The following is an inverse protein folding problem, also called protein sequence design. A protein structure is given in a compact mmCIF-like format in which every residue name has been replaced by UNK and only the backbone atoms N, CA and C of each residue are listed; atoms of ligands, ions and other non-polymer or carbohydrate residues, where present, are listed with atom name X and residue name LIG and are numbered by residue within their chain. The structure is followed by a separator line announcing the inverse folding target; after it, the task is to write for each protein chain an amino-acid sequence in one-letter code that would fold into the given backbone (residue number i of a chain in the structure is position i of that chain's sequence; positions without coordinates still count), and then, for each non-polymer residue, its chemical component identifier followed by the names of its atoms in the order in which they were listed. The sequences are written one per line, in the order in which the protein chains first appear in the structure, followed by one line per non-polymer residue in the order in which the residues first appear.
data_IF_335549008887
#
_entry.id   IF_335549008887
#
_cell.length_a   1.000
_cell.length_b   1.000
_cell.length_c   1.000
_cell.angle_alpha   90.00
_cell.angle_beta   90.00
_cell.angle_gamma   90.00
#
_symmetry.space_group_name_H-M   'P 1'
#
loop_
_entity.id
_entity.type
_entity.pdbx_description
1 polymer ?
#
# COMPACT_ATOMS: atom_id res chain seq x y z
N UNK A 1 37.28 -29.47 -39.26
CA UNK A 1 36.05 -28.92 -39.61
C UNK A 1 35.39 -29.24 -38.41
N UNK A 2 35.17 -30.41 -37.53
CA UNK A 2 34.26 -30.11 -36.20
C UNK A 2 34.22 -29.55 -35.36
N UNK A 3 35.53 -28.99 -35.22
CA UNK A 3 35.68 -28.04 -33.73
C UNK A 3 34.78 -26.37 -34.63
N UNK A 4 34.81 -26.01 -35.66
CA UNK A 4 33.88 -24.58 -36.31
C UNK A 4 32.66 -24.75 -35.87
N UNK A 5 31.93 -25.78 -35.84
CA UNK A 5 30.77 -26.15 -35.45
C UNK A 5 30.06 -26.59 -34.36
N UNK A 6 30.90 -26.99 -33.69
CA UNK A 6 30.82 -27.09 -32.17
C UNK A 6 30.74 -25.77 -31.30
N UNK A 7 31.52 -24.60 -32.08
CA UNK A 7 31.28 -23.03 -31.34
C UNK A 7 30.30 -22.47 -31.56
N UNK A 8 30.14 -22.69 -33.15
CA UNK A 8 28.46 -22.28 -33.76
C UNK A 8 27.49 -22.48 -33.14
N UNK A 9 27.29 -23.64 -32.74
CA UNK A 9 26.31 -24.88 -32.16
C UNK A 9 26.26 -24.32 -30.29
N UNK A 10 27.44 -24.08 -29.78
CA UNK A 10 27.48 -23.40 -28.80
C UNK A 10 27.18 -22.17 -28.44
N UNK A 11 27.44 -20.99 -29.44
CA UNK A 11 27.65 -19.67 -29.54
C UNK A 11 25.75 -19.34 -29.81
N UNK A 12 24.87 -20.01 -30.34
CA UNK A 12 23.71 -20.35 -31.16
C UNK A 12 22.65 -20.39 -29.44
N UNK A 13 23.61 -21.76 -29.45
CA UNK A 13 22.55 -22.24 -27.94
C UNK A 13 23.04 -21.29 -26.82
N UNK A 14 23.99 -20.51 -26.32
CA UNK A 14 23.64 -19.30 -25.48
C UNK A 14 23.26 -18.47 -25.69
N UNK A 15 22.63 -17.99 -27.03
CA UNK A 15 21.73 -17.21 -27.54
C UNK A 15 20.12 -17.11 -27.02
N UNK A 16 20.31 -18.08 -27.64
CA UNK A 16 18.49 -18.68 -27.22
C UNK A 16 18.52 -18.75 -26.06
N UNK A 17 19.40 -19.60 -25.34
CA UNK A 17 19.39 -19.28 -23.27
C UNK A 17 19.33 -17.87 -23.05
N UNK A 18 20.10 -17.20 -23.21
CA UNK A 18 20.08 -15.65 -23.01
C UNK A 18 18.64 -15.38 -23.28
N UNK A 19 18.21 -15.56 -24.18
CA UNK A 19 16.78 -14.75 -24.87
C UNK A 19 15.62 -15.46 -24.18
N UNK A 20 15.73 -16.49 -23.67
CA UNK A 20 14.65 -17.42 -22.84
C UNK A 20 14.64 -17.00 -21.41
N UNK A 21 16.24 -16.66 -20.96
CA UNK A 21 16.53 -15.83 -19.78
C UNK A 21 16.24 -14.31 -19.38
N UNK A 22 15.95 -13.63 -20.65
CA UNK A 22 15.62 -12.13 -20.95
C UNK A 22 14.20 -11.98 -20.54
N UNK A 23 13.56 -13.17 -21.47
CA UNK A 23 11.82 -13.05 -21.14
C UNK A 23 11.26 -13.91 -20.06
N UNK A 24 11.96 -14.36 -19.02
CA UNK A 24 11.82 -14.90 -17.69
C UNK A 24 11.84 -13.68 -16.67
N UNK A 25 13.24 -12.37 -16.71
CA UNK A 25 13.34 -11.51 -16.18
C UNK A 25 12.59 -10.60 -15.94
N UNK A 26 11.72 -9.90 -17.29
CA UNK A 26 11.00 -8.98 -17.52
C UNK A 26 9.67 -9.78 -17.23
N UNK A 27 9.44 -10.68 -16.54
CA UNK A 27 7.71 -11.33 -16.21
C UNK A 27 7.75 -10.88 -14.72
N UNK A 28 8.79 -10.05 -13.99
CA UNK A 28 8.11 -9.53 -13.05
C UNK A 28 8.17 -7.94 -12.70
N UNK A 29 8.13 -7.41 -13.85
CA UNK A 29 7.79 -5.84 -13.93
C UNK A 29 5.87 -5.93 -13.67
N UNK A 30 5.58 -6.10 -12.41
CA UNK A 30 3.61 -5.33 -12.60
C UNK A 30 3.79 -4.76 -13.52
N UNK A 31 3.24 -5.21 -14.82
CA UNK A 31 2.34 -4.50 -15.84
C UNK A 31 1.25 -3.83 -15.15
N UNK A 32 1.42 -3.10 -14.71
CA UNK A 32 0.60 -1.92 -14.06
C UNK A 32 -0.41 -0.99 -14.83
N UNK A 33 -1.38 -1.06 -15.48
CA UNK A 33 -2.25 -0.87 -16.55
C UNK A 33 -2.09 0.90 -16.34
N UNK A 34 -0.99 1.64 -17.57
CA UNK A 34 -0.98 2.91 -17.48
C UNK A 34 -2.43 3.36 -17.15
N UNK A 35 -3.98 3.28 -17.56
CA UNK A 35 -5.18 3.79 -17.74
C UNK A 35 -5.77 3.59 -15.90
N UNK A 36 -4.83 2.81 -15.05
CA UNK A 36 -5.09 2.96 -13.97
C UNK A 36 -4.31 4.00 -13.19
N UNK A 37 -3.01 4.26 -13.45
CA UNK A 37 -2.20 5.20 -12.95
C UNK A 37 -2.58 6.42 -13.26
N UNK A 38 -2.98 6.62 -14.56
CA UNK A 38 -4.12 8.30 -14.88
C UNK A 38 -4.67 8.16 -13.42
N UNK A 39 -6.10 7.26 -13.81
CA UNK A 39 -7.35 7.72 -13.04
C UNK A 39 -6.66 7.58 -11.55
N UNK A 40 -5.91 7.11 -10.94
CA UNK A 40 -5.44 7.06 -10.10
C UNK A 40 -4.80 8.45 -9.66
N UNK A 41 -4.04 9.50 -10.22
CA UNK A 41 -2.98 10.34 -10.07
C UNK A 41 -4.22 11.21 -9.98
N UNK A 42 -5.46 11.51 -10.54
CA UNK A 42 -7.16 12.39 -10.25
C UNK A 42 -7.34 12.41 -9.20
N UNK A 43 -6.95 11.28 -8.13
CA UNK A 43 -7.35 10.94 -6.30
C UNK A 43 -6.83 12.21 -5.55
N UNK A 44 -6.76 12.88 -5.21
CA UNK A 44 -5.60 13.79 -3.82
C UNK A 44 -5.36 12.57 -3.48
N UNK A 45 -3.73 12.86 -3.22
CA UNK A 45 -2.81 12.27 -1.87
C UNK A 45 -2.56 10.87 -2.58
N UNK A 46 -3.31 10.19 -3.87
CA UNK A 46 -2.68 8.90 -4.22
C UNK A 46 -1.56 9.19 -5.47
N UNK A 47 -0.30 8.11 -5.54
CA UNK A 47 0.90 8.56 -5.90
C UNK A 47 0.31 7.64 -7.35
N UNK A 48 -0.14 6.39 -6.95
CA UNK A 48 0.01 5.13 -8.24
C UNK A 48 -1.03 3.94 -7.31
N UNK A 49 -1.29 3.33 -8.11
CA UNK A 49 -2.03 1.97 -7.87
C UNK A 49 -1.66 1.13 -8.76
N UNK A 50 -1.93 -0.15 -8.30
CA UNK A 50 -1.61 -1.62 -8.82
C UNK A 50 -2.46 -3.00 -8.38
N UNK A 51 -2.29 -3.52 -9.22
CA UNK A 51 -3.00 -4.92 -8.67
C UNK A 51 -1.98 -6.13 -8.39
N UNK A 52 -1.85 -6.76 -7.47
CA UNK A 52 -0.80 -7.59 -7.01
C UNK A 52 -1.05 -8.76 -6.65
N UNK A 53 -0.72 -9.67 -7.48
CA UNK A 53 -0.77 -11.36 -6.72
C UNK A 53 -0.07 -11.53 -4.92
N UNK A 54 -1.10 -11.37 -4.11
CA UNK A 54 -0.25 -11.75 -3.02
C UNK A 54 -0.90 -12.81 -2.22
N UNK A 55 0.18 -13.81 -1.54
CA UNK A 55 -0.56 -14.90 -0.83
C UNK A 55 -1.22 -16.03 -1.57
N UNK A 56 -1.56 -15.62 -2.62
CA UNK A 56 -2.76 -16.59 -3.95
C UNK A 56 -3.64 -15.90 -3.46
N UNK A 57 -4.16 -14.35 -3.36
CA UNK A 57 -5.35 -13.56 -3.62
C UNK A 57 -4.70 -12.20 -4.43
N UNK A 58 -5.38 -11.71 -5.48
CA UNK A 58 -5.50 -10.34 -6.57
C UNK A 58 -5.56 -9.42 -4.96
N UNK A 59 -4.82 -8.28 -5.08
CA UNK A 59 -5.05 -7.43 -3.65
C UNK A 59 -4.74 -5.67 -4.42
N UNK A 60 -5.37 -4.63 -4.43
CA UNK A 60 -5.36 -3.56 -4.53
C UNK A 60 -4.25 -2.64 -4.03
N UNK A 61 -2.97 -2.45 -4.30
CA UNK A 61 -2.00 -1.72 -3.97
C UNK A 61 -2.28 -0.32 -4.26
N UNK A 62 -2.65 0.54 -3.07
CA UNK A 62 -2.56 1.89 -3.85
C UNK A 62 -1.00 2.54 -2.65
N UNK A 63 -0.49 3.38 -3.29
CA UNK A 63 1.21 4.08 -2.82
C UNK A 63 0.04 5.53 -2.53
N UNK A 64 0.55 5.99 -1.49
CA UNK A 64 -0.11 7.44 -0.90
C UNK A 64 1.42 8.53 -1.05
N UNK A 65 1.11 9.78 -0.72
CA UNK A 65 2.19 10.04 -0.35
C UNK A 65 1.85 11.25 1.11
N UNK A 66 0.71 12.13 0.48
CA UNK A 66 0.02 13.13 1.82
C UNK A 66 -1.99 13.36 1.10
N UNK A 67 -2.31 12.23 1.73
CA UNK A 67 -4.08 11.82 1.90
C UNK A 67 -4.93 12.96 2.92
N UNK A 68 -4.90 13.96 2.31
CA UNK A 68 -5.66 15.25 3.47
C UNK A 68 -7.42 14.56 3.97
N UNK A 69 -8.25 13.79 2.69
CA UNK A 69 -9.54 13.29 3.65
C UNK A 69 -9.27 11.91 2.93
N UNK A 70 -8.71 11.04 4.24
CA UNK A 70 -8.52 9.72 3.56
C UNK A 70 -9.91 8.76 3.49
N UNK A 71 -11.03 9.73 4.22
CA UNK A 71 -12.76 9.22 3.83
C UNK A 71 -12.97 9.43 2.20
N UNK A 72 -12.90 10.19 2.09
CA UNK A 72 -13.40 10.42 0.46
C UNK A 72 -12.08 9.67 -0.36
N UNK A 73 -10.74 10.07 -0.37
CA UNK A 73 -9.41 8.67 -0.82
C UNK A 73 -10.32 7.40 -1.44
N UNK A 74 -10.76 7.10 0.16
CA UNK A 74 -11.25 5.34 -0.02
C UNK A 74 -12.55 4.99 -0.76
N UNK A 75 -13.47 6.04 -0.38
CA UNK A 75 -14.56 5.88 -0.80
C UNK A 75 -14.41 5.94 -2.98
N UNK A 76 -13.56 6.55 -3.35
CA UNK A 76 -13.40 7.07 -4.69
C UNK A 76 -11.88 5.72 -5.01
N UNK A 77 -11.22 5.02 -4.26
CA UNK A 77 -10.63 3.51 -4.47
C UNK A 77 -11.77 2.74 -4.64
N UNK A 78 -12.31 2.57 -3.75
CA UNK A 78 -13.03 1.39 -3.56
C UNK A 78 -14.06 1.13 -4.74
N UNK A 79 -14.52 2.70 -5.64
CA UNK A 79 -15.21 2.33 -7.05
C UNK A 79 -14.52 1.84 -7.56
N UNK A 80 -12.96 1.87 -7.73
CA UNK A 80 -11.78 1.37 -9.01
C UNK A 80 -11.53 0.20 -8.65
N UNK A 81 -10.79 -0.17 -7.11
CA UNK A 81 -11.00 -1.68 -6.73
C UNK A 81 -11.80 -2.51 -7.11
N UNK A 82 -13.09 -1.84 -7.30
CA UNK A 82 -14.00 -3.00 -7.48
C UNK A 82 -14.40 -3.61 -6.09
N UNK A 83 -14.14 -5.60 -6.34
CA UNK A 83 -14.02 -6.28 -5.37
C UNK A 83 -13.02 -6.70 -4.87
N UNK A 84 -11.77 -6.43 -5.33
CA UNK A 84 -10.67 -6.45 -4.49
C UNK A 84 -10.33 -5.76 -3.59
N UNK A 85 -9.40 -6.49 -2.10
CA UNK A 85 -9.54 -6.06 -1.13
C UNK A 85 -8.29 -4.50 -1.47
N UNK A 86 -8.61 -3.85 -0.75
CA UNK A 86 -7.49 -2.75 -0.61
C UNK A 86 -6.18 -2.54 0.59
N UNK A 87 -5.11 -2.74 -0.30
CA UNK A 87 -3.99 -2.40 0.81
C UNK A 87 -3.28 -1.26 0.37
N UNK A 88 -3.00 -0.08 1.75
CA UNK A 88 -1.87 1.23 1.06
C UNK A 88 -0.94 1.01 1.47
N UNK A 89 -0.04 1.51 1.05
CA UNK A 89 1.76 1.45 0.67
C UNK A 89 1.95 3.37 1.09
N UNK A 90 1.97 3.35 2.68
CA UNK A 90 1.92 4.92 2.80
C UNK A 90 3.90 4.99 3.34
N UNK A 91 4.70 6.27 3.54
CA UNK A 91 5.39 6.75 3.61
C UNK A 91 6.20 6.80 5.54
N UNK A 92 5.44 5.78 6.23
CA UNK A 92 5.78 6.33 7.47
C UNK A 92 7.38 5.76 8.15
N UNK A 93 7.35 6.18 9.33
CA UNK A 93 8.59 6.47 9.96
C UNK A 93 8.10 5.64 11.11
N UNK A 94 9.35 4.75 11.70
CA UNK A 94 9.25 3.98 13.10
C UNK A 94 8.57 4.67 14.24
N UNK A 95 8.54 5.51 14.24
CA UNK A 95 8.01 6.46 15.47
C UNK A 95 6.56 6.62 14.99
N UNK A 96 6.17 6.65 14.18
CA UNK A 96 4.86 6.60 13.62
C UNK A 96 4.09 5.26 14.05
N UNK A 97 4.76 4.13 13.09
CA UNK A 97 4.62 2.91 13.58
C UNK A 97 4.40 2.49 15.04
N UNK A 98 5.26 2.81 15.88
CA UNK A 98 5.46 3.04 17.07
C UNK A 98 3.91 3.65 17.79
N UNK A 99 3.84 4.36 17.78
CA UNK A 99 2.55 5.31 17.94
C UNK A 99 1.19 4.85 17.53
N UNK A 100 1.27 4.24 16.10
CA UNK A 100 -0.14 3.68 15.84
C UNK A 100 -0.49 2.39 16.22
N UNK A 101 0.54 1.47 16.97
CA UNK A 101 0.59 0.00 17.60
C UNK A 101 0.20 0.60 18.87
N UNK A 102 0.24 1.67 19.30
CA UNK A 102 0.20 2.11 21.16
C UNK A 102 -1.60 2.06 20.71
N UNK A 103 -2.05 3.22 19.72
CA UNK A 103 -3.58 3.55 19.31
C UNK A 103 -3.85 2.38 19.11
N UNK A 104 -3.52 1.28 18.96
CA UNK A 104 -4.26 0.17 17.85
C UNK A 104 -5.38 -0.32 19.63
N UNK A 105 -4.95 -0.21 20.73
CA UNK A 105 -5.61 -0.94 21.68
C UNK A 105 -7.21 0.01 21.98
N UNK A 106 -6.92 1.79 21.86
CA UNK A 106 -7.97 2.77 22.25
C UNK A 106 -9.22 2.05 20.67
N UNK A 107 -8.10 2.30 19.47
CA UNK A 107 -9.18 1.52 18.44
C UNK A 107 -9.81 0.42 18.44
N UNK A 108 -9.29 -0.42 18.55
CA UNK A 108 -10.25 -1.68 18.89
C UNK A 108 -11.37 -1.89 19.95
N UNK A 109 -10.85 -1.13 21.25
CA UNK A 109 -11.96 -1.21 22.17
C UNK A 109 -12.53 -0.22 21.54
N UNK A 110 -13.06 0.72 21.26
CA UNK A 110 -13.66 1.83 20.43
C UNK A 110 -14.74 0.73 19.61
N UNK A 111 -14.11 0.11 18.87
CA UNK A 111 -14.96 -0.69 17.57
C UNK A 111 -15.64 -1.97 18.62
N UNK A 112 -14.94 -2.69 19.28
CA UNK A 112 -16.24 -3.73 20.31
C UNK A 112 -17.29 -3.07 21.17
N UNK A 113 -16.65 -1.94 21.84
CA UNK A 113 -17.18 -1.55 22.84
C UNK A 113 -18.45 -0.08 22.02
N UNK A 114 -17.90 -0.10 21.14
CA UNK A 114 -18.71 1.30 20.41
C UNK A 114 -18.99 2.49 20.96
N UNK A 115 -17.41 2.90 21.82
CA UNK A 115 -17.17 4.36 22.84
C UNK A 115 -16.38 5.20 22.15
N UNK A 116 -16.84 5.45 20.82
CA UNK A 116 -15.86 5.97 19.26
C UNK A 116 -15.52 7.38 19.94
N UNK A 117 -16.32 8.06 20.83
CA UNK A 117 -15.77 9.46 21.78
C UNK A 117 -14.83 9.42 22.44
N UNK A 118 -14.28 8.17 23.48
CA UNK A 118 -13.37 7.96 24.08
C UNK A 118 -12.16 7.47 23.31
N UNK A 119 -12.98 6.62 21.98
CA UNK A 119 -11.39 5.93 21.24
C UNK A 119 -10.88 7.70 20.85
N UNK A 120 -11.54 8.37 20.50
CA UNK A 120 -11.26 9.40 19.81
C UNK A 120 -9.97 10.48 20.49
N UNK A 121 -10.90 10.46 21.86
CA UNK A 121 -9.81 11.50 22.77
C UNK A 121 -8.32 10.73 23.05
N UNK A 122 -8.22 9.43 23.12
CA UNK A 122 -7.62 8.70 23.54
C UNK A 122 -6.26 8.88 22.50
N UNK A 123 -7.00 8.48 21.11
CA UNK A 123 -5.96 8.60 20.10
C UNK A 123 -5.32 10.33 19.83
N UNK A 124 -6.35 11.17 20.23
CA UNK A 124 -5.50 12.55 20.15
C UNK A 124 -4.94 12.95 20.73
N UNK A 125 -4.99 12.46 22.18
CA UNK A 125 -4.14 12.77 23.72
C UNK A 125 -2.66 12.15 23.19
N UNK A 126 -2.88 10.65 22.87
CA UNK A 126 -1.61 10.36 21.93
C UNK A 126 -1.00 10.95 21.16
N UNK A 127 -1.54 11.20 19.79
CA UNK A 127 -0.77 12.46 19.11
C UNK A 127 0.09 13.27 19.63
N UNK A 128 -0.96 14.07 20.33
CA UNK A 128 -0.64 15.10 21.10
C UNK A 128 0.93 15.09 21.84
N UNK A 129 1.02 14.01 22.55
CA UNK A 129 2.16 13.51 23.37
C UNK A 129 3.17 13.43 22.94
N UNK A 130 2.91 12.87 21.06
CA UNK A 130 3.95 12.61 20.47
C UNK A 130 4.26 13.37 19.01
N UNK A 131 3.94 14.77 19.32
CA UNK A 131 3.97 15.85 18.50
C UNK A 131 3.48 15.51 17.12
N UNK A 132 2.64 14.49 17.11
CA UNK A 132 2.13 14.39 15.45
C UNK A 132 0.63 14.47 15.39
N UNK A 133 0.22 15.37 14.16
CA UNK A 133 -1.05 15.25 13.75
C UNK A 133 -1.62 13.80 13.73
N UNK A 134 -2.84 14.18 14.12
CA UNK A 134 -3.50 13.12 14.11
C UNK A 134 -4.60 13.73 13.61
N UNK A 135 -5.17 12.86 12.36
CA UNK A 135 -6.51 13.37 11.53
C UNK A 135 -7.16 11.57 11.97
N UNK A 136 -8.44 11.73 12.44
CA UNK A 136 -9.66 10.18 12.65
C UNK A 136 -11.12 10.99 12.30
N UNK A 137 -11.09 10.10 11.84
CA UNK A 137 -12.67 9.99 11.11
C UNK A 137 -13.49 8.78 10.71
N UNK A 138 -14.62 8.53 10.72
CA UNK A 138 -15.39 7.44 10.36
C UNK A 138 -16.65 7.47 9.48
N UNK A 139 -17.09 6.55 9.50
CA UNK A 139 -18.18 6.30 8.36
C UNK A 139 -19.26 5.13 9.07
N UNK A 140 -20.24 4.49 8.16
CA UNK A 140 -20.71 3.50 9.01
C UNK A 140 -20.37 2.59 8.65
N UNK A 141 -18.99 2.02 8.16
CA UNK A 141 -18.51 0.90 8.02
C UNK A 141 -16.85 0.74 8.40
N UNK A 142 -16.16 1.66 8.21
CA UNK A 142 -14.99 2.35 8.57
C UNK A 142 -14.63 3.72 9.48
N UNK A 143 -13.60 3.29 10.00
CA UNK A 143 -12.60 4.04 10.61
C UNK A 143 -11.28 4.73 9.79
N UNK A 144 -11.35 6.44 9.66
CA UNK A 144 -9.81 6.76 9.21
C UNK A 144 -8.92 7.14 10.05
N UNK A 145 -7.87 6.55 10.15
CA UNK A 145 -6.80 7.17 10.73
C UNK A 145 -5.26 7.61 9.76
N UNK A 146 -4.88 9.19 9.94
CA UNK A 146 -3.63 9.43 9.61
C UNK A 146 -2.94 9.91 10.37
N UNK A 147 -1.38 9.85 10.47
CA UNK A 147 -0.55 10.40 11.56
C UNK A 147 0.48 11.29 10.39
N UNK A 148 0.31 12.00 10.54
CA UNK A 148 0.91 12.82 9.50
C UNK A 148 2.50 14.01 10.39
N UNK A 149 3.65 13.60 10.00
CA UNK A 149 5.06 14.53 10.44
C UNK A 149 5.72 14.73 9.85
N UNK A 150 5.94 16.09 9.30
CA UNK A 150 6.57 16.74 8.31
C UNK A 150 6.15 16.30 6.46
N UNK A 151 6.83 15.69 6.10
CA UNK A 151 6.56 14.59 4.53
C UNK A 151 6.58 13.27 4.99
N UNK A 152 6.36 12.63 5.98
CA UNK A 152 6.13 11.46 6.61
C UNK A 152 4.43 11.58 6.61
N UNK A 153 3.66 10.09 6.31
CA UNK A 153 2.52 9.77 6.83
C UNK A 153 2.12 8.29 6.93
N UNK A 154 1.69 8.17 8.23
CA UNK A 154 1.08 6.56 8.08
C UNK A 154 -0.58 6.94 7.99
N UNK A 155 -1.04 5.96 6.73
CA UNK A 155 -2.74 6.12 6.85
C UNK A 155 -2.99 4.60 7.00
N UNK A 156 -4.09 4.17 8.23
CA UNK A 156 -4.67 3.54 8.51
C UNK A 156 -6.39 3.44 8.04
N UNK A 157 -6.73 2.32 7.40
CA UNK A 157 -8.58 2.19 7.12
C UNK A 157 -8.83 0.99 8.09
N UNK A 158 -9.70 0.87 9.09
CA UNK A 158 -10.03 -0.32 10.13
C UNK A 158 -11.27 -0.35 9.82
N UNK A 159 -12.11 -2.31 9.61
CA UNK A 159 -13.36 -1.95 9.04
C UNK A 159 -13.87 -2.69 10.63
N UNK A 160 -15.05 -2.21 10.79
CA UNK A 160 -15.85 -2.24 11.80
C UNK A 160 -16.64 -3.02 11.78
N UNK A 161 -16.92 -4.08 10.77
CA UNK A 161 -17.55 -5.37 10.93
C UNK A 161 -17.37 -6.16 9.97
N UNK A 162 -15.85 -6.26 9.42
CA UNK A 162 -15.15 -7.53 9.64
C UNK A 162 -15.42 -7.99 7.69
N UNK A 163 -15.90 -7.05 7.09
CA UNK A 163 -16.19 -6.89 5.46
C UNK A 163 -14.73 -7.61 4.81
N UNK A 164 -13.45 -6.99 5.06
CA UNK A 164 -12.02 -7.14 4.92
C UNK A 164 -11.79 -6.50 3.48
N UNK A 165 -12.41 -5.34 3.55
CA UNK A 165 -12.69 -4.52 2.36
C UNK A 165 -11.16 -3.58 2.40
N UNK A 166 -10.59 -3.41 3.38
CA UNK A 166 -9.71 -2.55 3.81
C UNK A 166 -8.39 -3.87 4.30
N UNK A 167 -6.66 -4.00 3.56
CA UNK A 167 -6.17 -4.84 4.79
C UNK A 167 -5.26 -3.64 5.13
N UNK A 168 -4.47 -4.26 6.19
CA UNK A 168 -3.66 -3.51 7.09
C UNK A 168 -2.54 -2.69 6.20
N UNK A 169 -2.57 -1.66 6.12
CA UNK A 169 -1.87 -0.83 5.28
C UNK A 169 -0.09 -0.94 6.20
N UNK A 170 0.90 -0.85 4.74
CA UNK A 170 1.91 -1.34 5.30
C UNK A 170 3.34 0.40 4.70
N UNK A 171 4.16 0.17 5.03
CA UNK A 171 4.62 1.09 4.88
C UNK A 171 5.95 0.51 3.70
N UNK A 172 5.72 1.83 2.63
CA UNK A 172 6.15 1.07 1.24
C UNK A 172 7.69 0.64 1.07
N UNK A 173 7.65 -0.72 0.96
CA UNK A 173 8.75 -0.65 0.89
C UNK A 173 10.01 0.21 -0.42
N UNK A 174 10.99 0.51 0.19
CA UNK A 174 12.24 1.94 -0.58
C UNK A 174 12.35 0.27 -1.23
N UNK A 175 11.88 0.81 -2.51
CA UNK A 175 12.98 0.03 -3.60
C UNK A 175 13.71 0.08 -3.88
N UNK A 176 15.06 -1.12 -3.31
CA UNK A 176 16.43 -1.18 -3.62
C UNK A 176 16.33 -1.31 -4.80
N UNK A 177 16.01 -0.29 -5.90
CA UNK A 177 16.28 0.11 -7.20
C UNK A 177 17.54 1.07 -7.70
N UNK A 178 18.59 0.95 -7.84
CA UNK A 178 19.44 2.03 -7.70
C UNK A 178 20.90 1.72 -7.56
N UNK A 179 21.35 0.35 -7.41
CA UNK A 179 22.82 0.05 -7.39
C UNK A 179 23.45 -0.85 -8.42
N UNK A 180 23.75 -0.37 -9.74
CA UNK A 180 25.11 -0.63 -10.21
C UNK A 180 25.17 0.40 -11.21
#
# INVERSE_FOLDING_TARGET
MTKERIKIISLVGLLVFGLLLSGRLLYNEKWVDANLIRQSQQIPGVVSVGVVNSSGQQEFDVTTKNVSDLSQTSAMLSKLAGKLPIRYLDNRTPAQEALYNQMQFALQEGIVRGDFVRMAQEVAALGKDAGMQVNLTMDSNEIYLTLTQGTHQLVAVLDRHGEGKFLPSEARAVSKGGST
#
